data_IF_086351069193
#
_entry.id   IF_086351069193
#
_cell.length_a   1.000
_cell.length_b   1.000
_cell.length_c   1.000
_cell.angle_alpha   90.00
_cell.angle_beta   90.00
_cell.angle_gamma   90.00
#
_symmetry.space_group_name_H-M   'P 1'
#
loop_
_entity.id
_entity.type
_entity.pdbx_description
1 polymer ?
#
# COMPACT_ATOMS: atom_id res chain seq x y z
N UNK A 1 47.19 -33.82 -56.18
CA UNK A 1 47.95 -34.89 -57.12
C UNK A 1 49.53 -35.56 -56.39
N UNK A 2 49.85 -36.68 -56.93
CA UNK A 2 51.03 -37.17 -56.23
C UNK A 2 52.06 -36.53 -57.01
N UNK A 3 53.23 -35.40 -56.33
CA UNK A 3 53.80 -34.85 -57.22
C UNK A 3 55.13 -35.02 -56.87
N UNK A 4 55.59 -36.86 -56.49
CA UNK A 4 56.40 -37.44 -56.93
C UNK A 4 56.46 -38.38 -57.84
N UNK A 5 56.46 -38.36 -59.20
CA UNK A 5 56.54 -39.53 -60.25
C UNK A 5 57.21 -40.68 -59.69
N UNK A 6 56.54 -41.85 -60.29
CA UNK A 6 57.37 -43.49 -60.11
C UNK A 6 58.31 -43.31 -61.20
N UNK A 7 59.24 -42.82 -60.82
CA UNK A 7 60.68 -43.29 -61.69
C UNK A 7 61.65 -43.80 -60.74
N UNK A 8 61.53 -44.91 -60.43
CA UNK A 8 62.27 -45.83 -60.02
C UNK A 8 63.53 -46.10 -60.91
N UNK A 9 64.21 -44.78 -60.90
CA UNK A 9 65.95 -44.75 -61.69
C UNK A 9 66.31 -44.50 -60.58
N UNK A 10 66.89 -45.26 -59.86
CA UNK A 10 67.92 -45.74 -58.79
C UNK A 10 69.37 -45.64 -59.31
N UNK A 11 69.96 -44.76 -58.68
CA UNK A 11 71.56 -45.03 -59.25
C UNK A 11 72.00 -46.36 -59.47
N UNK A 12 72.73 -46.70 -60.14
CA UNK A 12 73.40 -48.13 -60.28
C UNK A 12 74.40 -48.34 -59.60
N UNK A 13 75.03 -47.43 -58.98
CA UNK A 13 76.21 -46.71 -57.51
C UNK A 13 75.07 -48.00 -56.56
N UNK A 14 75.56 -48.79 -55.76
CA UNK A 14 75.41 -49.74 -54.36
C UNK A 14 74.87 -48.18 -53.85
N UNK A 15 76.10 -47.65 -53.23
CA UNK A 15 76.09 -46.53 -52.21
C UNK A 15 75.11 -45.26 -51.65
N UNK A 16 75.02 -44.74 -53.62
CA UNK A 16 73.86 -43.75 -53.99
C UNK A 16 72.79 -44.09 -54.23
N UNK A 17 72.60 -45.43 -54.37
CA UNK A 17 71.08 -46.21 -53.93
C UNK A 17 70.62 -46.64 -52.78
N UNK A 18 71.54 -46.27 -51.74
CA UNK A 18 71.33 -46.57 -50.49
C UNK A 18 70.40 -45.18 -49.87
N UNK A 19 71.13 -43.94 -50.09
CA UNK A 19 70.78 -43.15 -49.87
C UNK A 19 69.74 -42.63 -50.57
N UNK A 20 69.59 -42.86 -51.88
CA UNK A 20 68.42 -42.37 -52.68
C UNK A 20 67.27 -42.97 -51.69
N UNK A 21 67.24 -43.73 -51.15
CA UNK A 21 66.05 -45.16 -50.55
C UNK A 21 66.01 -44.48 -49.04
N UNK A 22 66.77 -44.04 -48.32
CA UNK A 22 66.63 -42.95 -47.32
C UNK A 22 66.12 -41.49 -47.60
N UNK A 23 66.51 -41.13 -48.29
CA UNK A 23 65.19 -39.90 -48.72
C UNK A 23 63.94 -39.92 -48.98
N UNK A 24 63.81 -41.55 -50.19
CA UNK A 24 62.68 -41.47 -50.78
C UNK A 24 61.76 -41.83 -49.01
N UNK A 25 62.59 -42.63 -48.53
CA UNK A 25 61.39 -42.60 -46.73
C UNK A 25 61.44 -41.71 -46.08
N UNK A 26 62.13 -41.26 -45.98
CA UNK A 26 62.44 -39.36 -45.06
C UNK A 26 60.94 -38.70 -45.81
N UNK A 27 61.08 -38.53 -47.35
CA UNK A 27 59.75 -37.62 -47.98
C UNK A 27 58.58 -38.47 -47.78
N UNK A 28 58.82 -39.99 -47.90
CA UNK A 28 57.49 -40.42 -47.72
C UNK A 28 56.47 -39.96 -46.00
N UNK A 29 57.44 -40.05 -44.34
CA UNK A 29 57.30 -39.86 -43.76
C UNK A 29 56.96 -38.69 -43.44
N UNK A 30 57.69 -37.78 -44.00
CA UNK A 30 56.93 -36.02 -44.09
C UNK A 30 55.79 -36.06 -44.56
N UNK A 31 55.34 -36.59 -46.01
CA UNK A 31 54.20 -36.32 -46.30
C UNK A 31 53.10 -37.22 -45.36
N UNK A 32 53.77 -37.90 -44.65
CA UNK A 32 52.19 -38.73 -43.97
C UNK A 32 52.20 -37.63 -42.79
N UNK A 33 53.41 -37.36 -42.43
CA UNK A 33 53.08 -36.39 -41.21
C UNK A 33 52.48 -35.12 -41.26
N UNK A 34 52.42 -34.54 -42.34
CA UNK A 34 52.07 -33.27 -43.11
C UNK A 34 50.33 -33.73 -43.14
N UNK A 35 49.88 -34.99 -43.83
CA UNK A 35 48.96 -35.52 -43.87
C UNK A 35 47.97 -35.47 -42.66
N UNK A 36 48.59 -35.81 -42.00
CA UNK A 36 48.67 -36.05 -40.55
C UNK A 36 47.66 -34.67 -39.80
N UNK A 37 48.78 -33.61 -39.97
CA UNK A 37 48.71 -32.53 -39.30
C UNK A 37 47.75 -31.73 -39.89
N UNK A 38 47.67 -31.60 -41.24
CA UNK A 38 45.98 -31.07 -41.80
C UNK A 38 44.59 -32.18 -41.25
N UNK A 39 44.99 -32.94 -41.43
CA UNK A 39 43.82 -33.26 -40.95
C UNK A 39 43.18 -33.17 -39.66
N UNK A 40 44.53 -33.36 -38.80
CA UNK A 40 44.29 -32.94 -37.21
C UNK A 40 43.96 -31.21 -36.92
N UNK A 41 44.37 -30.31 -38.06
CA UNK A 41 44.33 -28.83 -38.00
C UNK A 41 42.46 -29.15 -38.43
N UNK A 42 42.26 -29.53 -39.21
CA UNK A 42 40.55 -29.41 -39.84
C UNK A 42 39.76 -30.49 -38.72
N UNK A 43 40.03 -31.09 -37.69
CA UNK A 43 39.16 -31.56 -36.52
C UNK A 43 39.41 -30.32 -35.49
N UNK A 44 40.43 -29.60 -34.98
CA UNK A 44 40.71 -28.54 -34.34
C UNK A 44 39.64 -27.28 -34.89
N UNK A 45 39.67 -26.83 -36.04
CA UNK A 45 38.82 -25.81 -37.01
C UNK A 45 37.37 -26.41 -36.78
N UNK A 46 36.69 -27.19 -36.80
CA UNK A 46 35.54 -27.92 -36.64
C UNK A 46 35.17 -27.83 -35.27
N UNK A 47 35.74 -28.75 -34.50
CA UNK A 47 35.90 -28.50 -32.72
C UNK A 47 35.56 -26.95 -32.73
N UNK A 48 36.61 -25.82 -32.82
CA UNK A 48 36.56 -24.27 -32.50
C UNK A 48 34.96 -24.57 -33.12
N UNK A 49 35.10 -23.97 -34.40
CA UNK A 49 33.88 -23.69 -34.69
C UNK A 49 32.11 -24.77 -33.89
N UNK A 50 32.18 -25.32 -33.37
CA UNK A 50 31.23 -26.12 -32.56
C UNK A 50 31.50 -25.25 -31.61
N UNK A 51 32.41 -24.94 -30.55
CA UNK A 51 32.34 -24.42 -29.59
C UNK A 51 31.77 -22.66 -29.60
N UNK A 52 32.16 -22.13 -30.75
CA UNK A 52 31.69 -21.07 -31.01
C UNK A 52 30.04 -20.90 -30.77
N UNK A 53 29.17 -21.92 -31.75
CA UNK A 53 28.16 -22.07 -31.93
C UNK A 53 27.47 -22.47 -30.46
N UNK A 54 28.10 -23.39 -29.76
CA UNK A 54 27.59 -23.92 -28.33
C UNK A 54 27.59 -22.17 -27.29
N UNK A 55 28.81 -21.77 -27.44
CA UNK A 55 28.86 -20.27 -26.64
C UNK A 55 27.79 -19.45 -27.29
N UNK A 56 27.45 -18.90 -28.63
CA UNK A 56 26.06 -18.23 -29.07
C UNK A 56 24.91 -18.57 -28.41
N UNK A 57 24.68 -20.39 -28.61
CA UNK A 57 23.48 -20.79 -28.10
C UNK A 57 23.44 -20.50 -26.78
N UNK A 58 24.36 -20.42 -25.62
CA UNK A 58 24.25 -20.15 -24.26
C UNK A 58 24.36 -19.11 -24.05
N UNK A 59 25.17 -18.10 -24.94
CA UNK A 59 24.48 -16.55 -24.30
C UNK A 59 23.03 -16.13 -24.56
N UNK A 60 22.51 -16.54 -26.36
CA UNK A 60 21.20 -16.27 -26.59
C UNK A 60 19.96 -16.87 -24.93
N UNK A 61 20.71 -17.92 -24.65
CA UNK A 61 19.92 -18.85 -23.80
C UNK A 61 19.86 -17.53 -22.55
N UNK A 62 20.97 -17.46 -22.04
CA UNK A 62 21.17 -16.30 -20.97
C UNK A 62 20.29 -15.10 -21.33
N UNK A 63 20.31 -14.26 -22.68
CA UNK A 63 19.40 -13.15 -22.29
C UNK A 63 17.91 -13.38 -22.51
N UNK A 64 17.48 -14.72 -23.23
CA UNK A 64 16.21 -15.21 -23.04
C UNK A 64 15.93 -15.45 -20.99
N UNK A 65 16.66 -15.56 -20.73
CA UNK A 65 16.38 -15.89 -18.89
C UNK A 65 16.30 -14.54 -18.31
N UNK A 66 17.32 -13.91 -18.72
CA UNK A 66 17.19 -12.39 -18.19
C UNK A 66 15.93 -11.67 -18.55
N UNK A 67 15.84 -11.74 -19.72
CA UNK A 67 14.50 -11.23 -20.00
C UNK A 67 13.27 -11.63 -19.38
N UNK A 68 13.10 -13.12 -19.34
CA UNK A 68 11.95 -13.58 -17.93
C UNK A 68 11.86 -12.64 -16.71
N UNK A 69 13.38 -13.16 -16.34
CA UNK A 69 13.66 -12.72 -14.97
C UNK A 69 12.86 -11.03 -14.70
N UNK A 70 13.59 -10.09 -15.73
CA UNK A 70 13.25 -8.83 -15.72
C UNK A 70 11.51 -8.47 -15.59
N UNK A 71 10.67 -9.27 -16.54
CA UNK A 71 9.49 -9.26 -16.51
C UNK A 71 8.80 -10.14 -15.20
N UNK A 72 9.57 -11.09 -14.30
CA UNK A 72 9.08 -12.01 -12.97
C UNK A 72 8.97 -10.64 -12.25
N UNK A 73 10.42 -10.17 -12.06
CA UNK A 73 10.47 -8.96 -11.01
C UNK A 73 9.61 -7.90 -11.43
N UNK A 74 9.00 -7.35 -12.72
CA UNK A 74 8.11 -6.20 -12.72
C UNK A 74 6.98 -6.63 -12.52
N UNK A 75 6.79 -8.00 -12.66
CA UNK A 75 4.92 -8.78 -12.14
C UNK A 75 5.05 -8.76 -10.43
N UNK A 76 6.25 -8.92 -10.06
CA UNK A 76 6.59 -8.78 -8.16
C UNK A 76 6.00 -7.55 -8.06
N UNK A 77 6.94 -6.93 -8.45
CA UNK A 77 6.82 -5.22 -7.97
C UNK A 77 5.62 -4.82 -8.26
N UNK A 78 4.72 -5.08 -9.75
CA UNK A 78 3.11 -4.68 -9.56
C UNK A 78 2.32 -5.54 -8.75
N UNK A 79 2.34 -6.40 -8.08
CA UNK A 79 1.64 -7.53 -7.24
C UNK A 79 1.90 -7.06 -5.74
N UNK A 80 3.14 -6.61 -5.82
CA UNK A 80 3.42 -5.87 -4.16
C UNK A 80 3.04 -4.46 -3.86
N UNK A 81 2.97 -3.88 -4.56
CA UNK A 81 1.82 -2.39 -4.79
C UNK A 81 0.97 -2.74 -4.79
N UNK A 82 0.43 -3.99 -5.60
CA UNK A 82 -1.60 -3.49 -5.18
C UNK A 82 -1.71 -3.89 -3.93
N UNK A 83 -1.29 -4.83 -3.44
CA UNK A 83 -1.06 -5.51 -2.28
C UNK A 83 -1.10 -4.29 -1.18
N UNK A 84 0.00 -3.15 -1.19
CA UNK A 84 0.07 -2.03 -0.44
C UNK A 84 -0.99 -1.39 -0.54
N UNK A 85 -1.49 -0.75 -1.58
CA UNK A 85 -2.51 -0.19 -1.71
C UNK A 85 -3.95 -0.74 -1.44
N UNK A 86 -3.75 -2.53 -1.60
CA UNK A 86 -5.00 -2.92 -0.88
C UNK A 86 -5.31 -2.86 0.28
N UNK A 87 -3.60 -3.05 1.37
CA UNK A 87 -4.20 -3.19 2.78
C UNK A 87 -4.57 -1.26 3.54
N UNK A 88 -3.71 -0.60 2.47
CA UNK A 88 -4.17 0.67 2.92
C UNK A 88 -5.27 1.35 3.23
N UNK A 89 -6.05 0.51 2.16
CA UNK A 89 -7.69 0.69 1.40
C UNK A 89 -8.56 0.00 2.72
N UNK A 90 -7.92 -0.90 3.08
CA UNK A 90 -8.69 -1.87 4.31
C UNK A 90 -8.66 -0.99 5.91
N UNK A 91 -7.45 -0.44 5.90
CA UNK A 91 -7.35 0.37 7.02
C UNK A 91 -7.98 1.24 6.90
N UNK A 92 -7.90 1.69 6.08
CA UNK A 92 -8.74 3.55 5.61
C UNK A 92 -10.04 2.87 5.83
N UNK A 93 -10.73 2.05 5.59
CA UNK A 93 -12.20 1.40 5.90
C UNK A 93 -12.27 1.17 7.21
N UNK A 94 -11.81 0.59 7.77
CA UNK A 94 -11.60 -0.29 9.28
C UNK A 94 -11.78 1.39 9.82
N UNK A 95 -11.41 2.31 9.76
CA UNK A 95 -11.26 3.75 10.40
C UNK A 95 -12.53 4.41 10.60
N UNK A 96 -13.03 4.40 8.60
CA UNK A 96 -14.16 5.09 8.76
C UNK A 96 -15.29 4.26 9.67
N UNK A 97 -15.13 2.79 9.35
CA UNK A 97 -16.56 1.62 9.87
C UNK A 97 -16.73 2.64 11.61
N UNK A 98 -14.94 2.60 12.08
CA UNK A 98 -14.56 2.84 13.76
C UNK A 98 -15.27 4.54 13.98
N UNK A 99 -15.16 5.49 13.18
CA UNK A 99 -15.70 7.00 13.29
C UNK A 99 -17.08 6.86 13.57
N UNK A 100 -17.83 5.96 11.95
CA UNK A 100 -19.36 5.79 11.87
C UNK A 100 -20.17 4.95 13.24
N UNK A 101 -19.23 3.83 13.84
CA UNK A 101 -19.87 3.56 14.91
C UNK A 101 -19.83 4.43 16.13
N UNK A 102 -18.72 5.42 16.54
CA UNK A 102 -18.62 6.46 17.34
C UNK A 102 -19.76 7.66 17.05
N UNK A 103 -19.82 7.77 16.19
CA UNK A 103 -20.98 8.97 15.37
C UNK A 103 -22.41 8.22 15.44
N UNK A 104 -23.02 6.99 15.27
CA UNK A 104 -23.86 5.65 15.69
C UNK A 104 -24.42 6.30 16.78
N UNK A 105 -23.57 5.99 18.34
CA UNK A 105 -23.18 5.90 19.71
C UNK A 105 -23.81 7.08 20.14
N UNK A 106 -23.53 7.67 19.32
CA UNK A 106 -23.09 9.53 20.60
C UNK A 106 -24.69 10.16 19.75
N UNK A 107 -25.19 9.60 18.50
CA UNK A 107 -26.33 10.03 18.13
C UNK A 107 -27.62 8.86 18.49
N UNK A 108 -27.25 7.90 19.09
CA UNK A 108 -28.20 7.23 20.23
C UNK A 108 -28.13 7.75 21.56
N UNK A 109 -27.19 8.41 22.18
CA UNK A 109 -27.34 9.30 23.55
C UNK A 109 -27.99 10.76 23.25
N UNK A 110 -27.86 10.90 22.17
CA UNK A 110 -28.89 12.33 22.28
C UNK A 110 -30.30 12.16 21.66
N UNK A 111 -30.52 10.83 21.24
CA UNK A 111 -31.79 10.25 21.19
C UNK A 111 -32.66 10.29 22.65
N UNK A 112 -31.73 9.08 23.22
CA UNK A 112 -31.98 9.11 24.94
C UNK A 112 -32.40 10.25 25.58
N UNK A 113 -31.11 11.38 25.47
CA UNK A 113 -31.41 12.70 26.36
C UNK A 113 -32.12 13.30 25.59
N UNK A 114 -32.93 13.09 24.44
CA UNK A 114 -34.40 13.84 24.01
C UNK A 114 -35.63 13.38 24.70
N UNK A 115 -35.69 12.21 24.40
CA UNK A 115 -36.74 11.36 24.78
C UNK A 115 -36.74 11.19 26.67
N UNK A 116 -36.08 11.31 27.39
CA UNK A 116 -36.05 11.93 28.76
C UNK A 116 -36.41 13.35 29.09
N UNK A 117 -36.10 14.01 28.33
CA UNK A 117 -35.97 15.38 28.31
C UNK A 117 -37.79 16.07 28.00
N UNK A 118 -38.14 15.38 26.71
CA UNK A 118 -39.24 15.35 26.37
C UNK A 118 -40.43 14.56 27.51
N UNK A 119 -40.18 13.55 28.00
CA UNK A 119 -40.86 12.81 28.94
C UNK A 119 -41.15 13.39 30.26
N UNK A 120 -39.79 14.10 30.63
CA UNK A 120 -39.95 15.26 31.64
C UNK A 120 -40.65 16.55 31.54
N UNK A 121 -40.95 17.61 30.35
CA UNK A 121 -41.81 18.45 29.76
C UNK A 121 -43.38 17.58 30.02
N UNK A 122 -43.35 16.31 29.32
CA UNK A 122 -44.75 16.17 29.63
C UNK A 122 -45.04 16.00 31.21
N UNK A 123 -44.41 15.26 32.21
CA UNK A 123 -44.83 15.11 33.65
C UNK A 123 -44.93 16.47 34.08
N UNK A 124 -44.11 17.41 33.60
CA UNK A 124 -44.19 18.85 34.41
C UNK A 124 -45.42 19.23 33.75
N UNK A 125 -45.96 19.01 32.44
CA UNK A 125 -46.98 20.25 32.19
C UNK A 125 -48.27 19.48 32.76
N UNK A 126 -47.80 18.19 32.72
CA UNK A 126 -49.78 17.57 33.40
C UNK A 126 -49.69 17.88 34.89
N UNK A 127 -49.03 17.54 35.61
CA UNK A 127 -48.56 18.29 36.92
C UNK A 127 -49.21 19.37 37.09
N UNK A 128 -48.58 21.00 36.01
CA UNK A 128 -48.91 21.98 36.20
C UNK A 128 -50.42 22.37 35.59
N UNK A 129 -51.02 21.27 35.00
CA UNK A 129 -52.73 21.17 34.54
C UNK A 129 -53.42 20.98 35.63
N UNK A 130 -53.16 19.91 36.20
CA UNK A 130 -53.85 19.73 37.56
C UNK A 130 -53.52 20.38 38.53
N UNK A 131 -52.31 21.39 38.96
CA UNK A 131 -52.09 22.40 40.04
C UNK A 131 -53.50 23.57 39.06
N UNK A 132 -53.82 24.24 38.24
CA UNK A 132 -54.59 25.13 37.30
C UNK A 132 -55.80 24.60 37.49
N UNK A 133 -55.65 23.07 37.65
CA UNK A 133 -57.40 22.92 37.71
C UNK A 133 -57.78 23.08 39.07
N UNK A 134 -57.18 22.52 39.97
CA UNK A 134 -57.30 22.56 41.31
C UNK A 134 -57.72 23.97 42.13
N UNK A 135 -56.48 24.98 41.63
CA UNK A 135 -56.80 26.30 41.99
C UNK A 135 -58.47 26.91 40.91
N UNK A 136 -58.31 26.71 40.09
CA UNK A 136 -60.04 26.80 39.14
C UNK A 136 -61.18 26.28 40.28
N UNK A 137 -60.86 25.29 40.14
CA UNK A 137 -61.82 24.49 41.39
C UNK A 137 -61.82 25.49 42.72
N UNK A 138 -60.79 25.38 43.34
CA UNK A 138 -61.15 26.56 44.32
C UNK A 138 -61.79 27.60 44.51
N UNK A 139 -61.56 28.46 43.02
CA UNK A 139 -61.92 29.57 43.03
C UNK A 139 -63.46 29.90 42.62
N UNK A 140 -63.75 28.49 42.32
CA UNK A 140 -65.25 28.51 41.82
C UNK A 140 -66.10 28.02 43.37
N UNK A 141 -65.35 26.80 44.16
CA UNK A 141 -66.23 27.14 45.02
C UNK A 141 -65.98 27.86 46.03
N UNK A 142 -64.87 29.23 45.98
CA UNK A 142 -64.84 30.22 46.94
C UNK A 142 -65.97 31.22 46.17
N UNK A 143 -66.40 31.46 45.20
CA UNK A 143 -67.41 31.89 44.45
C UNK A 143 -68.82 31.58 44.85
N UNK A 144 -69.22 30.49 44.85
CA UNK A 144 -70.73 29.40 45.21
C UNK A 144 -70.91 29.77 46.75
N UNK A 145 -69.53 30.08 47.68
CA UNK A 145 -70.09 30.24 48.65
C UNK A 145 -71.07 31.61 49.58
N UNK A 146 -72.17 31.09 50.47
CA UNK A 146 -72.77 32.24 50.22
C UNK A 146 -72.13 33.89 50.98
N UNK A 147 -72.78 35.27 51.08
CA UNK A 147 -72.01 36.02 50.98
C UNK A 147 -71.91 36.97 52.29
N UNK A 148 -70.86 35.80 53.23
CA UNK A 148 -71.14 36.21 54.73
C UNK A 148 -69.54 36.22 54.95
N UNK A 149 -69.00 35.66 54.01
CA UNK A 149 -67.47 35.05 54.50
C UNK A 149 -66.50 36.44 53.13
N UNK A 150 -67.18 37.46 52.16
CA UNK A 150 -65.99 37.76 51.63
C UNK A 150 -65.65 39.15 52.74
N UNK A 151 -64.60 38.77 53.55
CA UNK A 151 -63.49 39.21 54.44
C UNK A 151 -62.53 39.88 53.81
N UNK A 152 -62.28 40.48 53.72
CA UNK A 152 -60.77 41.93 54.24
C UNK A 152 -59.67 41.08 52.33
N UNK A 153 -60.57 41.68 51.41
CA UNK A 153 -58.94 42.10 50.66
C UNK A 153 -58.22 43.21 51.15
N UNK A 154 -57.06 42.91 51.98
CA UNK A 154 -56.28 44.26 52.29
C UNK A 154 -55.55 43.98 50.82
N UNK A 155 -56.01 45.38 50.48
CA UNK A 155 -55.17 46.23 49.20
C UNK A 155 -54.11 47.07 49.99
N UNK A 156 -52.87 46.52 50.14
CA UNK A 156 -51.98 46.59 50.96
C UNK A 156 -50.27 46.32 50.63
N UNK A 157 -50.03 45.49 50.20
CA UNK A 157 -48.64 45.33 50.27
C UNK A 157 -47.91 45.17 48.50
N UNK A 158 -48.31 46.39 47.75
CA UNK A 158 -48.04 46.27 46.60
C UNK A 158 -47.23 47.37 46.96
N UNK A 159 -45.60 46.59 47.77
CA UNK A 159 -44.64 47.65 47.11
C UNK A 159 -43.41 46.91 48.38
N UNK A 160 -42.56 46.57 48.33
CA UNK A 160 -40.82 46.65 48.17
C UNK A 160 -40.61 45.12 48.65
N UNK A 161 -39.65 44.88 47.33
CA UNK A 161 -38.25 43.99 47.15
C UNK A 161 -37.84 45.09 45.97
N UNK A 162 -36.97 45.81 45.91
CA UNK A 162 -35.53 45.42 47.09
C UNK A 162 -34.76 44.29 46.31
N UNK A 163 -33.98 44.64 45.58
CA UNK A 163 -32.83 43.08 45.01
C UNK A 163 -32.18 43.11 44.04
N UNK A 164 -31.60 44.38 43.97
CA UNK A 164 -30.06 44.14 43.33
C UNK A 164 -30.00 44.08 41.92
N UNK A 165 -29.49 44.89 41.09
CA UNK A 165 -28.85 44.93 39.86
C UNK A 165 -27.40 45.10 40.67
N UNK A 166 -26.51 44.16 41.03
CA UNK A 166 -24.98 43.92 40.84
C UNK A 166 -23.95 43.25 39.51
N UNK A 167 -23.98 43.83 39.20
CA UNK A 167 -22.42 44.85 38.46
C UNK A 167 -21.30 43.61 39.49
N UNK A 168 -20.43 43.75 38.67
CA UNK A 168 -18.95 43.37 38.91
C UNK A 168 -18.70 41.48 38.41
N UNK A 169 -17.85 41.16 38.01
CA UNK A 169 -16.49 41.40 37.43
C UNK A 169 -15.47 40.43 36.89
N UNK A 170 -14.66 40.71 36.41
CA UNK A 170 -13.09 40.10 36.45
C UNK A 170 -13.15 39.11 35.74
N UNK A 171 -12.31 38.57 34.97
CA UNK A 171 -10.99 38.20 35.12
C UNK A 171 -10.50 37.56 33.18
N UNK A 172 -9.37 37.39 32.89
CA UNK A 172 -8.10 37.81 33.38
C UNK A 172 -7.08 37.33 31.92
N UNK A 173 -6.11 38.27 31.41
CA UNK A 173 -5.09 37.52 30.71
C UNK A 173 -5.28 36.40 29.65
N UNK A 174 -4.58 36.51 28.69
CA UNK A 174 -3.03 36.83 27.87
C UNK A 174 -2.90 35.11 27.63
N UNK A 175 -2.70 34.89 26.45
CA UNK A 175 -1.27 34.35 25.89
C UNK A 175 -0.89 34.90 24.15
N UNK A 176 0.39 35.28 24.38
CA UNK A 176 1.38 36.00 23.14
C UNK A 176 1.80 34.63 22.68
N UNK A 177 2.17 34.63 21.07
CA UNK A 177 3.56 33.83 20.91
C UNK A 177 2.76 34.03 19.13
N UNK A 178 3.24 34.22 18.11
CA UNK A 178 4.75 34.31 17.43
C UNK A 178 4.80 32.94 16.72
N UNK A 179 5.16 32.61 15.31
CA UNK A 179 5.79 33.26 15.04
C UNK A 179 6.62 32.21 13.37
N UNK A 180 7.09 32.85 12.16
CA UNK A 180 7.82 31.98 11.70
C UNK A 180 7.24 31.06 9.93
N UNK A 181 6.88 31.91 8.94
CA UNK A 181 7.75 31.59 7.59
C UNK A 181 7.67 30.86 7.28
N UNK A 182 7.44 30.55 6.09
CA UNK A 182 7.39 29.59 4.88
C UNK A 182 8.95 29.99 4.28
N UNK A 183 9.81 29.43 4.11
CA UNK A 183 11.07 29.15 3.10
C UNK A 183 10.95 27.68 2.33
#
# INVERSE_FOLDING_TARGET
>A
MPLFGKSDTFSENPDVREVEKVVAKEARTDQKNLDHAITDLSHADKSHNKSIKAANKAAHALDKAVAKEHKAAKAVNKAVHNHEVAVANEQNAEKVIQIKKQHEARLEQDLEQKKQHLDALRQRKEHNDQVREAKLADIHAGEAAPPEARSSYNAGDRASIAGSVGTTGTANTSSTGAGGTQT
#
